data_IF_888778934886
#
_entry.id   IF_888778934886
#
_cell.length_a   1.000
_cell.length_b   1.000
_cell.length_c   1.000
_cell.angle_alpha   90.00
_cell.angle_beta   90.00
_cell.angle_gamma   90.00
#
_symmetry.space_group_name_H-M   'P 1'
#
loop_
_entity.id
_entity.type
_entity.pdbx_description
1 polymer ?
#
# COMPACT_ATOMS: atom_id res chain seq x y z
N UNK A 1 -30.36 3.60 20.60
CA UNK A 1 -30.52 4.26 19.14
C UNK A 1 -29.36 4.70 18.33
N UNK A 2 -29.31 6.28 19.37
CA UNK A 2 -28.46 7.31 18.73
C UNK A 2 -27.41 7.19 17.68
N UNK A 3 -26.42 6.25 18.93
CA UNK A 3 -25.10 5.44 18.99
C UNK A 3 -24.77 4.74 18.01
N UNK A 4 -26.39 3.67 17.67
CA UNK A 4 -25.93 2.44 16.58
C UNK A 4 -26.02 2.96 15.26
N UNK A 5 -26.79 4.02 15.18
CA UNK A 5 -27.33 4.97 14.24
C UNK A 5 -26.08 5.84 13.48
N UNK A 6 -25.59 6.09 14.33
CA UNK A 6 -23.99 7.09 14.29
C UNK A 6 -23.02 6.03 13.52
N UNK A 7 -22.80 4.72 14.56
CA UNK A 7 -21.66 4.03 13.82
C UNK A 7 -21.97 3.13 12.29
N UNK A 8 -23.93 3.45 12.21
CA UNK A 8 -24.20 2.73 11.08
C UNK A 8 -23.63 3.76 9.73
N UNK A 9 -24.56 4.81 10.03
CA UNK A 9 -23.82 6.39 9.49
C UNK A 9 -22.11 6.47 8.56
N UNK A 10 -21.34 6.63 10.01
CA UNK A 10 -19.99 6.52 9.83
C UNK A 10 -19.43 5.36 9.22
N UNK A 11 -19.79 4.27 9.52
CA UNK A 11 -19.65 3.19 8.93
C UNK A 11 -19.88 3.04 7.09
N UNK A 12 -21.33 3.40 6.70
CA UNK A 12 -21.48 3.44 5.45
C UNK A 12 -21.23 4.56 4.74
N UNK A 13 -21.04 5.47 5.09
CA UNK A 13 -21.04 6.89 4.15
C UNK A 13 -19.44 7.57 4.02
N UNK A 14 -18.59 6.89 4.42
CA UNK A 14 -17.07 7.14 4.32
C UNK A 14 -17.10 8.42 3.59
N UNK A 15 -16.57 9.72 4.95
CA UNK A 15 -16.67 10.18 4.67
C UNK A 15 -15.42 10.75 3.85
N UNK A 16 -14.91 11.31 2.71
CA UNK A 16 -13.52 11.42 2.52
C UNK A 16 -12.95 12.65 3.55
N UNK A 17 -11.76 11.70 4.12
CA UNK A 17 -11.36 11.74 5.16
C UNK A 17 -10.77 13.37 5.10
N UNK A 18 -11.25 14.57 5.95
CA UNK A 18 -10.90 15.77 5.50
C UNK A 18 -9.64 16.22 6.14
N UNK A 19 -8.68 16.25 4.99
CA UNK A 19 -7.24 16.76 5.62
C UNK A 19 -7.09 18.06 5.52
N UNK A 20 -6.34 19.31 6.48
CA UNK A 20 -5.87 20.42 6.70
C UNK A 20 -5.05 20.63 6.63
N UNK A 21 -4.91 20.91 4.66
CA UNK A 21 -3.23 21.42 5.09
C UNK A 21 -2.75 22.25 6.07
N UNK A 22 -1.45 22.07 6.48
CA UNK A 22 -0.97 23.25 7.54
C UNK A 22 -0.08 24.04 6.85
N UNK A 23 0.87 23.29 5.69
CA UNK A 23 1.53 24.87 5.16
C UNK A 23 2.49 23.16 4.16
N UNK A 24 3.06 24.17 3.13
CA UNK A 24 4.70 23.43 2.00
C UNK A 24 5.70 22.99 3.05
N UNK A 25 6.53 22.08 2.83
CA UNK A 25 7.52 22.29 2.67
C UNK A 25 8.75 21.66 1.53
N UNK A 26 9.98 21.40 1.60
CA UNK A 26 10.96 20.56 0.92
C UNK A 26 11.51 19.70 1.59
N UNK A 27 11.58 18.31 0.99
CA UNK A 27 11.91 17.03 1.79
C UNK A 27 12.57 16.29 0.76
N UNK A 28 13.12 14.86 1.16
CA UNK A 28 13.25 13.75 0.10
C UNK A 28 12.23 13.11 0.18
N UNK A 29 12.19 12.96 -1.33
CA UNK A 29 10.75 11.80 -1.95
C UNK A 29 11.40 10.58 -1.77
N UNK A 30 11.38 9.68 -1.11
CA UNK A 30 12.28 8.21 -1.24
C UNK A 30 11.49 7.28 -2.76
N UNK A 31 10.14 8.09 -3.55
CA UNK A 31 9.88 7.08 -4.31
C UNK A 31 10.18 8.44 -5.79
N UNK A 32 10.09 9.17 -5.85
CA UNK A 32 10.91 10.47 -6.68
C UNK A 32 12.53 10.26 -6.79
N UNK A 33 13.14 9.77 -5.84
CA UNK A 33 14.55 9.98 -5.26
C UNK A 33 15.38 10.85 -5.75
N UNK A 34 14.36 12.57 -5.20
CA UNK A 34 14.78 13.72 -4.88
C UNK A 34 14.51 14.41 -4.25
N UNK A 35 14.68 15.75 -4.01
CA UNK A 35 14.48 16.53 -3.21
C UNK A 35 12.88 16.72 -3.91
N UNK A 36 12.02 17.24 -3.67
CA UNK A 36 10.68 17.80 -3.98
C UNK A 36 9.39 18.54 -2.57
N UNK A 37 8.53 19.32 -3.52
CA UNK A 37 8.25 20.25 -2.49
C UNK A 37 6.93 18.90 -2.07
N UNK A 38 6.32 19.36 -0.66
CA UNK A 38 5.28 18.55 -0.26
C UNK A 38 4.57 19.35 0.00
N UNK A 39 3.05 19.19 0.20
CA UNK A 39 2.13 19.89 1.60
C UNK A 39 2.13 19.08 2.68
N UNK A 40 2.22 19.69 3.86
CA UNK A 40 2.12 18.73 4.93
C UNK A 40 0.29 19.19 5.04
N UNK A 41 0.13 17.76 5.64
CA UNK A 41 -1.30 17.69 6.25
C UNK A 41 -1.82 17.16 7.05
N UNK A 42 -2.44 17.43 8.16
CA UNK A 42 -3.37 17.13 9.68
C UNK A 42 -4.59 16.63 9.18
N UNK A 43 -4.93 15.06 9.39
CA UNK A 43 -5.90 14.59 9.91
C UNK A 43 -7.27 15.51 10.62
N UNK A 44 -8.00 16.01 10.76
CA UNK A 44 -9.28 16.41 11.44
C UNK A 44 -9.95 15.69 12.54
N UNK A 45 -9.97 16.23 13.47
CA UNK A 45 -10.37 15.34 14.54
C UNK A 45 -11.93 14.91 14.78
N UNK A 46 -12.93 14.88 13.82
CA UNK A 46 -13.94 14.49 13.86
C UNK A 46 -13.78 13.38 13.06
N UNK A 47 -12.84 12.84 12.74
CA UNK A 47 -12.24 11.30 12.52
C UNK A 47 -12.04 10.48 13.62
N UNK A 48 -10.93 11.18 14.17
CA UNK A 48 -9.88 10.23 15.28
C UNK A 48 -10.85 10.10 16.47
N UNK A 49 -12.07 10.90 16.28
CA UNK A 49 -13.33 10.50 17.84
C UNK A 49 -14.11 9.54 17.02
N UNK A 50 -14.47 9.35 16.29
CA UNK A 50 -15.05 8.54 15.23
C UNK A 50 -14.44 7.10 15.37
N UNK A 51 -13.37 7.11 15.23
CA UNK A 51 -12.53 6.09 15.34
C UNK A 51 -11.89 5.15 16.85
N UNK A 52 -11.73 6.40 17.72
CA UNK A 52 -11.73 5.69 19.04
C UNK A 52 -12.77 5.08 19.80
N UNK A 53 -13.79 5.63 19.35
CA UNK A 53 -15.14 4.57 19.75
C UNK A 53 -15.38 3.25 19.62
N UNK A 54 -15.16 3.21 18.48
CA UNK A 54 -15.48 1.76 17.22
C UNK A 54 -14.45 0.38 18.04
N UNK A 55 -13.04 1.16 18.32
CA UNK A 55 -12.34 -0.33 18.19
C UNK A 55 -11.79 -0.47 16.69
N UNK A 56 -12.19 0.10 15.61
CA UNK A 56 -11.40 0.29 14.65
C UNK A 56 -10.55 1.51 14.30
N UNK A 57 -9.59 1.90 15.22
CA UNK A 57 -8.54 2.36 15.17
C UNK A 57 -7.66 1.86 13.86
N UNK A 58 -7.79 3.28 12.85
CA UNK A 58 -7.32 3.07 11.62
C UNK A 58 -5.81 3.92 11.96
N UNK A 59 -4.63 3.10 12.40
CA UNK A 59 -3.80 3.65 12.82
C UNK A 59 -2.67 4.44 11.85
N UNK A 60 -3.36 5.01 10.82
CA UNK A 60 -2.99 6.31 10.12
C UNK A 60 -2.00 7.14 10.87
N UNK A 61 -0.89 7.51 9.91
CA UNK A 61 -0.45 8.70 10.80
C UNK A 61 -1.29 10.19 10.99
N UNK A 62 -1.10 10.61 12.30
CA UNK A 62 -1.95 12.07 12.94
C UNK A 62 -1.81 13.53 11.82
N UNK A 63 0.00 13.20 11.12
CA UNK A 63 0.05 14.24 9.96
C UNK A 63 0.77 13.04 9.12
N UNK A 64 0.41 13.48 7.44
CA UNK A 64 1.21 12.97 6.03
C UNK A 64 1.07 14.51 5.45
N UNK A 65 2.36 14.16 4.71
CA UNK A 65 2.92 14.85 3.69
C UNK A 65 2.40 14.34 2.10
N UNK A 66 2.41 14.87 0.98
CA UNK A 66 1.69 14.51 -0.07
C UNK A 66 2.85 15.09 -0.84
N UNK A 67 3.55 14.62 -1.75
CA UNK A 67 4.63 15.01 -2.84
C UNK A 67 3.70 15.54 -4.15
N UNK A 68 4.09 16.90 -4.25
CA UNK A 68 3.93 17.54 -5.51
C UNK A 68 4.12 17.07 -6.90
N UNK A 69 5.16 15.86 -6.94
CA UNK A 69 5.49 15.14 -8.23
C UNK A 69 4.89 14.27 -8.43
N UNK A 70 4.90 13.35 -7.49
CA UNK A 70 4.53 12.20 -7.72
C UNK A 70 3.07 11.90 -7.01
N UNK A 71 2.36 12.88 -6.02
CA UNK A 71 1.48 12.71 -5.58
C UNK A 71 1.15 11.12 -4.79
N UNK A 72 2.03 10.82 -4.57
CA UNK A 72 2.36 9.73 -2.57
C UNK A 72 1.95 10.68 -1.73
N UNK A 73 1.69 9.80 -0.68
CA UNK A 73 1.44 10.54 0.46
C UNK A 73 2.09 9.63 1.58
N UNK A 74 3.01 10.43 2.20
CA UNK A 74 4.12 9.50 3.25
C UNK A 74 3.53 10.01 4.72
N UNK A 75 3.97 9.02 5.48
CA UNK A 75 4.18 9.30 6.93
C UNK A 75 4.76 10.71 7.23
N UNK A 76 4.07 11.78 8.13
CA UNK A 76 5.63 12.88 8.31
C UNK A 76 5.29 13.54 9.74
N UNK A 77 6.35 13.64 10.03
CA UNK A 77 6.32 14.21 11.53
C UNK A 77 6.72 15.75 11.33
N UNK A 78 5.71 16.73 11.53
CA UNK A 78 5.81 18.24 10.96
C UNK A 78 6.81 18.75 12.06
N UNK A 79 7.51 18.58 13.05
CA UNK A 79 8.15 18.90 14.01
C UNK A 79 9.69 18.96 13.41
N UNK A 80 10.22 17.75 12.42
CA UNK A 80 11.23 17.55 11.67
C UNK A 80 11.49 18.80 10.81
N UNK A 81 10.78 19.77 10.42
CA UNK A 81 10.58 21.15 9.50
C UNK A 81 10.50 22.68 10.50
N UNK A 82 11.49 22.94 10.32
CA UNK A 82 11.78 24.33 11.13
C UNK A 82 10.86 25.08 10.79
N UNK A 83 10.25 25.62 9.78
CA UNK A 83 9.18 26.30 9.23
C UNK A 83 8.15 25.65 8.35
N UNK A 84 6.95 25.58 8.25
CA UNK A 84 6.14 25.38 7.04
C UNK A 84 5.98 27.23 6.62
N UNK A 85 5.38 26.81 4.66
CA UNK A 85 5.47 27.81 4.06
C UNK A 85 3.86 28.15 3.95
N UNK A 86 3.15 29.15 4.05
CA UNK A 86 1.56 28.96 3.77
C UNK A 86 1.17 28.87 1.98
N UNK A 87 2.15 28.95 1.23
CA UNK A 87 2.33 28.94 -0.15
C UNK A 87 3.20 27.58 -0.69
N UNK A 88 2.38 26.89 -1.86
CA UNK A 88 3.38 26.03 -2.66
C UNK A 88 4.60 27.10 -3.61
N UNK A 89 5.97 26.74 -3.41
CA UNK A 89 6.75 26.99 -4.00
C UNK A 89 7.45 26.06 -4.33
N UNK A 90 8.74 26.36 -5.36
CA UNK A 90 9.51 25.60 -5.80
C UNK A 90 10.08 24.95 -4.85
N UNK A 91 11.31 23.55 -4.98
CA UNK A 91 11.56 22.78 -4.19
C UNK A 91 12.51 23.80 -3.49
N UNK A 92 13.84 24.11 -3.90
CA UNK A 92 14.96 24.90 -3.64
C UNK A 92 14.74 26.07 -2.93
N UNK A 93 13.67 26.63 -3.26
CA UNK A 93 12.87 28.06 -2.79
C UNK A 93 12.47 27.72 -1.11
N UNK A 94 11.57 26.47 -1.01
CA UNK A 94 11.47 25.87 0.26
C UNK A 94 12.59 25.08 1.18
N UNK A 95 13.37 24.73 0.47
CA UNK A 95 14.71 24.16 1.06
C UNK A 95 15.13 25.15 2.36
N UNK A 96 15.40 25.96 2.01
CA UNK A 96 16.56 27.04 2.52
C UNK A 96 15.38 27.48 3.94
N UNK A 97 14.24 27.40 3.75
CA UNK A 97 13.20 28.07 4.57
C UNK A 97 12.30 26.98 5.88
N UNK A 98 12.61 25.67 5.11
CA UNK A 98 11.74 24.83 5.50
C UNK A 98 12.98 23.51 6.52
N UNK A 99 14.26 23.29 5.89
CA UNK A 99 14.57 22.28 6.04
C UNK A 99 16.47 22.59 5.71
N UNK A 100 16.69 23.60 6.31
CA UNK A 100 18.66 24.66 6.48
C UNK A 100 19.47 23.01 5.92
N UNK A 101 19.26 22.00 7.34
CA UNK A 101 20.37 21.15 7.54
C UNK A 101 20.03 19.42 6.65
N UNK A 102 19.24 20.20 5.09
CA UNK A 102 19.30 18.63 4.56
C UNK A 102 20.25 17.90 4.02
N UNK A 103 21.41 18.60 3.58
CA UNK A 103 22.24 18.54 2.66
C UNK A 103 23.22 17.85 3.90
N UNK A 104 23.17 18.18 4.91
CA UNK A 104 23.59 17.26 6.12
C UNK A 104 22.90 15.86 6.25
N UNK A 105 21.80 15.99 6.80
CA UNK A 105 20.24 14.72 6.42
C UNK A 105 20.73 13.93 5.73
N UNK A 106 20.51 14.01 4.27
CA UNK A 106 20.46 12.88 3.24
C UNK A 106 21.59 12.87 2.37
N UNK A 107 22.68 13.99 2.40
CA UNK A 107 23.83 13.85 1.63
C UNK A 107 24.56 12.73 1.11
N UNK A 108 24.61 11.50 2.04
CA UNK A 108 25.08 10.11 1.98
C UNK A 108 23.68 9.49 1.06
N UNK A 109 22.44 9.78 1.10
CA UNK A 109 21.65 9.36 0.34
C UNK A 109 21.79 9.50 -1.35
N UNK A 110 21.80 11.27 -1.16
CA UNK A 110 22.27 11.63 -2.92
C UNK A 110 23.04 11.23 -3.40
N UNK A 111 24.59 10.49 -2.70
CA UNK A 111 25.81 10.19 -3.37
C UNK A 111 25.04 8.46 -3.93
N UNK A 112 24.46 7.97 -3.20
CA UNK A 112 23.62 6.66 -3.30
C UNK A 112 23.25 6.76 -4.53
N UNK A 113 22.02 7.91 -4.62
CA UNK A 113 21.17 8.25 -5.80
C UNK A 113 21.83 8.32 -7.12
N UNK A 114 22.64 9.36 -7.19
CA UNK A 114 23.52 9.35 -8.20
C UNK A 114 24.59 7.79 -8.44
N UNK A 115 24.97 7.06 -7.67
CA UNK A 115 25.26 5.74 -7.99
C UNK A 115 24.76 5.34 -8.93
N UNK A 116 23.24 4.91 -8.15
CA UNK A 116 22.40 4.13 -8.97
C UNK A 116 22.09 5.17 -9.95
N UNK A 117 21.99 6.49 -10.34
CA UNK A 117 21.61 6.82 -11.77
C UNK A 117 22.35 6.27 -12.77
N UNK A 118 23.97 6.14 -12.25
CA UNK A 118 25.29 6.34 -13.58
C UNK A 118 25.14 4.57 -13.76
N UNK A 119 24.96 4.06 -12.61
CA UNK A 119 25.49 2.02 -12.31
C UNK A 119 24.46 1.85 -11.89
N UNK A 120 23.36 1.53 -12.22
CA UNK A 120 22.13 0.97 -10.88
C UNK A 120 22.56 -0.86 -11.02
N UNK A 121 23.50 -1.75 -11.65
CA UNK A 121 23.83 -2.64 -11.05
C UNK A 121 25.88 -2.62 -10.94
N UNK A 122 25.76 -1.48 -10.45
CA UNK A 122 27.45 -1.23 -9.78
C UNK A 122 26.74 -1.38 -8.36
N UNK A 123 25.85 -1.16 -7.65
CA UNK A 123 25.46 -0.93 -6.20
C UNK A 123 25.40 -2.10 -5.82
N UNK A 124 26.27 -2.64 -4.20
CA UNK A 124 26.00 -3.93 -3.75
C UNK A 124 24.52 -4.49 -3.76
N UNK A 125 24.70 -5.50 -3.59
CA UNK A 125 23.61 -6.34 -3.64
C UNK A 125 22.72 -5.92 -2.61
N UNK A 126 23.31 -5.96 -1.38
CA UNK A 126 22.43 -5.62 -0.22
C UNK A 126 21.56 -4.12 -0.41
N UNK A 127 22.36 -3.56 -0.59
CA UNK A 127 21.65 -2.05 -0.65
C UNK A 127 21.25 -1.91 -1.92
N UNK A 128 21.22 -2.84 -2.67
CA UNK A 128 20.08 -3.01 -4.15
C UNK A 128 18.90 -3.49 -3.99
N UNK A 129 18.74 -4.47 -2.80
CA UNK A 129 17.52 -5.06 -2.02
C UNK A 129 16.85 -4.04 -1.54
N UNK A 130 17.67 -3.44 -0.47
CA UNK A 130 16.90 -2.42 -0.03
C UNK A 130 16.34 -0.82 -0.65
N UNK A 131 17.04 -0.70 -1.53
CA UNK A 131 16.75 0.49 -2.38
C UNK A 131 15.30 0.12 -3.35
N UNK A 132 15.49 -1.21 -3.24
CA UNK A 132 13.71 -2.24 -4.38
C UNK A 132 12.81 -2.10 -3.25
N UNK A 133 12.77 -2.60 -2.35
CA UNK A 133 12.65 -2.53 -0.93
C UNK A 133 11.56 -1.17 -0.28
N UNK A 134 12.21 -0.50 -0.35
CA UNK A 134 12.08 1.37 0.46
C UNK A 134 10.63 1.48 -0.31
N UNK A 135 10.44 1.50 -1.66
CA UNK A 135 9.36 2.08 -2.42
C UNK A 135 7.84 1.18 -1.97
N UNK A 136 8.17 -0.16 -1.50
CA UNK A 136 6.94 -0.80 -1.27
C UNK A 136 6.83 -0.20 0.51
N UNK A 137 7.30 0.00 1.25
CA UNK A 137 7.28 0.26 2.69
C UNK A 137 6.73 1.80 2.96
N UNK A 138 7.70 2.84 1.70
CA UNK A 138 7.07 3.77 1.85
C UNK A 138 5.39 4.23 1.26
N UNK A 139 5.05 3.02 0.69
CA UNK A 139 3.50 3.25 -0.06
C UNK A 139 2.93 2.13 0.87
N UNK A 140 3.24 1.56 1.90
CA UNK A 140 2.91 0.49 2.23
C UNK A 140 1.24 1.21 2.88
N UNK A 141 1.84 1.90 4.01
CA UNK A 141 0.66 3.05 4.36
C UNK A 141 -0.79 3.35 4.36
N UNK A 142 -0.61 3.50 2.51
CA UNK A 142 -1.55 3.90 1.80
C UNK A 142 -2.48 3.08 1.22
N UNK A 143 -1.47 1.44 0.72
CA UNK A 143 -2.05 0.15 1.01
C UNK A 143 -2.55 -0.11 2.13
N UNK A 144 -2.06 -0.62 3.37
CA UNK A 144 -2.82 -0.62 4.46
C UNK A 144 -4.20 -0.35 5.32
N UNK A 145 -4.19 1.06 4.78
CA UNK A 145 -5.19 1.87 5.07
C UNK A 145 -6.58 1.55 4.11
N UNK A 146 -5.88 1.14 2.72
CA UNK A 146 -7.10 1.09 1.63
C UNK A 146 -7.79 -0.50 1.94
N UNK A 147 -7.13 -1.01 2.77
CA UNK A 147 -7.13 -2.87 3.15
C UNK A 147 -7.52 -3.54 4.49
N UNK A 148 -7.56 -1.93 5.56
CA UNK A 148 -8.14 -2.04 6.58
C UNK A 148 -7.18 -3.05 7.49
N UNK A 149 -5.70 -3.20 6.88
CA UNK A 149 -4.98 -3.94 7.75
C UNK A 149 -3.98 -3.12 8.92
N UNK A 150 -3.95 -3.62 9.97
CA UNK A 150 -3.31 -2.72 11.15
C UNK A 150 -2.07 -2.58 11.06
N UNK A 151 -1.71 -1.19 11.05
CA UNK A 151 -0.28 -1.05 11.10
C UNK A 151 0.46 -1.34 12.46
N UNK A 152 1.49 -2.37 12.17
CA UNK A 152 1.79 -3.03 13.35
C UNK A 152 2.53 -2.09 14.34
N UNK A 153 2.27 -1.59 15.31
CA UNK A 153 2.31 -1.26 16.61
C UNK A 153 2.04 -2.54 17.76
N UNK A 154 3.47 -3.30 17.20
CA UNK A 154 3.69 -4.39 18.52
C UNK A 154 3.17 -5.71 19.19
N UNK A 155 1.70 -6.02 18.10
CA UNK A 155 0.74 -7.28 18.96
C UNK A 155 1.41 -8.35 18.52
N UNK A 156 2.26 -9.12 18.64
CA UNK A 156 2.60 -10.69 18.73
C UNK A 156 1.30 -11.57 19.46
N UNK A 157 1.06 -11.95 18.17
CA UNK A 157 -0.29 -12.92 18.80
C UNK A 157 -1.59 -12.74 18.89
N UNK A 158 -2.43 -12.44 17.77
CA UNK A 158 -4.05 -11.51 17.88
C UNK A 158 -4.60 -12.14 16.45
N UNK A 159 -4.84 -13.37 16.37
CA UNK A 159 -6.24 -13.50 15.69
C UNK A 159 -6.18 -12.88 14.14
N UNK A 160 -6.17 -13.32 13.29
CA UNK A 160 -6.31 -12.94 11.77
C UNK A 160 -7.29 -14.00 11.16
N UNK A 161 -7.99 -14.48 11.88
CA UNK A 161 -8.81 -15.66 11.64
C UNK A 161 -10.37 -14.99 11.05
N UNK A 162 -10.70 -14.27 11.55
CA UNK A 162 -12.44 -14.09 11.67
C UNK A 162 -13.05 -13.08 10.78
N UNK A 163 -12.56 -12.55 10.28
CA UNK A 163 -12.86 -11.93 9.24
C UNK A 163 -13.72 -12.43 8.30
N UNK A 164 -13.10 -14.18 7.52
CA UNK A 164 -14.03 -14.52 6.24
C UNK A 164 -14.73 -15.72 6.57
N UNK A 165 -15.09 -15.93 7.83
CA UNK A 165 -16.31 -16.41 8.65
C UNK A 165 -17.81 -15.75 8.65
N UNK A 166 -17.35 -14.60 8.84
CA UNK A 166 -18.54 -13.55 9.05
C UNK A 166 -19.61 -13.08 7.72
N UNK A 167 -18.44 -13.13 6.58
CA UNK A 167 -18.81 -13.22 5.11
C UNK A 167 -20.26 -13.88 4.68
N UNK A 168 -19.58 -15.45 4.89
CA UNK A 168 -20.38 -16.61 4.70
C UNK A 168 -21.81 -16.56 5.21
N UNK A 169 -21.59 -16.41 6.67
CA UNK A 169 -22.57 -16.45 7.38
C UNK A 169 -23.88 -15.62 7.40
N UNK A 170 -23.37 -14.16 6.66
CA UNK A 170 -24.33 -12.88 5.76
C UNK A 170 -24.79 -13.50 4.19
N UNK A 171 -24.61 -14.25 3.72
CA UNK A 171 -25.11 -14.18 2.36
C UNK A 171 -25.97 -15.55 2.61
N UNK A 172 -26.18 -16.25 3.48
CA UNK A 172 -26.43 -17.17 4.04
C UNK A 172 -27.94 -16.61 4.68
N UNK A 173 -28.07 -16.07 5.74
CA UNK A 173 -28.63 -15.42 6.05
C UNK A 173 -29.48 -14.17 5.18
N UNK A 174 -29.12 -13.87 4.46
CA UNK A 174 -29.43 -12.72 3.32
C UNK A 174 -30.80 -13.94 2.49
N UNK A 175 -29.69 -15.27 2.16
CA UNK A 175 -30.80 -16.24 1.44
C UNK A 175 -31.89 -16.60 1.98
N UNK A 176 -31.62 -16.93 3.44
CA UNK A 176 -32.48 -17.25 4.03
C UNK A 176 -34.10 -16.23 4.44
N UNK A 177 -33.53 -14.49 4.69
CA UNK A 177 -34.62 -13.89 5.27
C UNK A 177 -35.68 -13.27 3.33
N UNK A 178 -34.78 -13.89 2.53
CA UNK A 178 -35.40 -13.93 1.12
C UNK A 178 -36.20 -15.00 0.63
N UNK A 179 -35.88 -16.28 0.95
CA UNK A 179 -36.99 -17.12 0.77
C UNK A 179 -38.06 -17.65 1.76
N UNK A 180 -37.81 -16.93 3.28
CA UNK A 180 -39.34 -16.77 3.84
C UNK A 180 -39.65 -15.32 3.61
N UNK A 181 -39.37 -14.74 3.21
CA UNK A 181 -40.39 -13.08 2.38
C UNK A 181 -41.03 -13.96 1.37
N UNK A 182 -40.55 -14.63 0.08
CA UNK A 182 -41.14 -15.46 -1.19
C UNK A 182 -42.34 -16.29 -0.62
N UNK A 183 -42.19 -16.96 0.79
CA UNK A 183 -43.14 -17.78 0.72
C UNK A 183 -44.31 -17.21 1.32
N UNK A 184 -44.26 -16.06 2.61
CA UNK A 184 -45.55 -15.55 3.11
C UNK A 184 -45.88 -14.17 2.33
N UNK A 185 -47.36 -14.33 2.24
CA UNK A 185 -47.77 -13.37 1.39
C UNK A 185 -48.10 -12.29 2.26
N UNK A 186 -47.45 -10.92 1.11
CA UNK A 186 -47.29 -9.79 1.71
C UNK A 186 -48.90 -9.32 2.49
N UNK A 187 -49.80 -9.54 2.56
CA UNK A 187 -51.30 -9.09 3.05
C UNK A 187 -51.66 -9.17 4.60
N UNK A 188 -50.81 -9.96 4.85
CA UNK A 188 -50.72 -10.78 6.68
C UNK A 188 -49.54 -10.40 6.92
N UNK A 189 -48.67 -9.11 6.81
CA UNK A 189 -47.60 -8.97 7.73
C UNK A 189 -47.85 -8.14 9.20
N UNK A 190 -48.03 -9.06 10.16
CA UNK A 190 -47.93 -8.70 11.39
C UNK A 190 -46.39 -7.68 11.73
N UNK A 191 -46.96 -7.08 12.81
CA UNK A 191 -46.02 -6.39 13.61
C UNK A 191 -44.25 -6.87 13.27
N UNK A 192 -43.90 -8.10 13.77
CA UNK A 192 -42.85 -8.77 13.83
C UNK A 192 -41.99 -9.20 12.25
N UNK A 193 -43.34 -9.50 11.38
CA UNK A 193 -42.91 -9.70 9.96
C UNK A 193 -42.31 -8.86 8.98
N UNK A 194 -42.64 -7.40 9.51
CA UNK A 194 -42.16 -6.23 8.91
C UNK A 194 -40.98 -5.75 9.52
N UNK A 195 -40.96 -6.28 11.08
CA UNK A 195 -39.09 -5.69 11.69
C UNK A 195 -38.19 -6.35 10.53
N UNK A 196 -38.40 -7.77 10.50
CA UNK A 196 -37.78 -9.09 10.15
C UNK A 196 -36.82 -8.35 8.21
N UNK A 197 -38.27 -7.90 7.76
CA UNK A 197 -38.22 -7.09 6.59
C UNK A 197 -37.38 -6.11 6.28
N UNK A 198 -37.38 -5.13 7.56
CA UNK A 198 -36.69 -4.14 7.39
C UNK A 198 -35.30 -4.26 7.51
N UNK A 199 -34.95 -5.35 8.72
CA UNK A 199 -33.26 -5.50 8.89
C UNK A 199 -32.44 -6.56 7.84
N UNK A 200 -33.55 -7.40 7.20
CA UNK A 200 -33.36 -8.04 5.50
C UNK A 200 -32.74 -7.02 4.67
N UNK A 201 -33.61 -5.63 4.75
CA UNK A 201 -33.26 -4.87 3.48
C UNK A 201 -32.19 -3.97 3.73
N UNK A 202 -32.01 -4.02 5.11
CA UNK A 202 -30.81 -2.85 6.06
C UNK A 202 -29.48 -3.67 5.85
N UNK A 203 -29.28 -5.44 6.04
CA UNK A 203 -28.78 -5.82 6.08
C UNK A 203 -28.55 -6.18 4.49
N UNK A 204 -28.94 -6.45 3.35
CA UNK A 204 -28.44 -6.51 1.77
C UNK A 204 -28.39 -4.85 1.62
N UNK A 205 -28.27 -4.18 1.82
CA UNK A 205 -28.02 -2.70 1.91
C UNK A 205 -26.44 -2.75 2.23
N UNK A 206 -26.47 -3.02 3.31
CA UNK A 206 -24.96 -2.87 4.05
C UNK A 206 -24.18 -3.59 3.31
N UNK A 207 -24.45 -5.20 2.72
CA UNK A 207 -23.58 -5.76 2.11
C UNK A 207 -23.60 -5.35 0.64
N UNK A 208 -24.04 -5.17 -0.56
CA UNK A 208 -24.08 -4.38 -1.87
C UNK A 208 -23.05 -3.31 -1.71
N UNK A 209 -23.41 -2.18 0.21
CA UNK A 209 -22.43 -1.20 0.10
C UNK A 209 -20.55 -1.73 0.05
N UNK A 210 -20.35 -2.97 0.69
CA UNK A 210 -19.72 -3.67 1.71
C UNK A 210 -18.94 -4.38 0.22
N UNK A 211 -19.50 -4.87 -0.67
CA UNK A 211 -19.24 -5.65 -1.68
C UNK A 211 -19.05 -4.73 -3.08
N UNK A 212 -19.82 -3.27 -3.10
CA UNK A 212 -18.70 -2.62 -3.93
C UNK A 212 -17.96 -1.64 -3.59
N UNK A 213 -17.60 -1.64 -2.37
CA UNK A 213 -16.07 -0.98 -1.83
C UNK A 213 -15.19 -1.91 -2.29
N UNK A 214 -15.44 -3.34 -1.53
CA UNK A 214 -14.08 -4.21 -2.31
C UNK A 214 -13.92 -4.32 -3.40
N UNK A 215 -14.87 -4.26 -4.26
CA UNK A 215 -14.23 -3.87 -6.08
C UNK A 215 -14.11 -3.41 -6.06
N UNK A 216 -13.94 -1.51 -5.91
CA UNK A 216 -13.58 -0.56 -6.10
C UNK A 216 -11.80 -0.49 -5.37
N UNK A 217 -11.45 -1.09 -4.37
CA UNK A 217 -10.57 -1.28 -3.58
C UNK A 217 -9.08 -1.38 -4.67
N UNK A 218 -9.10 -2.58 -5.36
CA UNK A 218 -8.16 -2.88 -6.68
C UNK A 218 -8.16 -1.87 -7.54
N UNK A 219 -9.17 -1.06 -8.19
CA UNK A 219 -9.29 -0.41 -8.96
C UNK A 219 -8.17 0.82 -8.38
N UNK A 220 -8.54 1.38 -7.64
CA UNK A 220 -7.47 2.44 -6.78
C UNK A 220 -6.11 2.00 -6.59
N UNK A 221 -5.66 0.59 -6.19
CA UNK A 221 -4.68 0.31 -5.69
C UNK A 221 -3.26 0.42 -7.28
N UNK A 222 -4.29 -0.15 -7.82
CA UNK A 222 -3.78 -0.43 -10.14
C UNK A 222 -3.64 0.94 -10.57
N UNK A 223 -4.97 1.62 -10.39
CA UNK A 223 -4.44 3.08 -11.06
C UNK A 223 -3.68 4.35 -10.14
N UNK A 224 -3.63 4.22 -8.88
CA UNK A 224 -2.91 5.15 -8.12
C UNK A 224 -1.20 4.43 -7.84
N UNK A 225 -1.20 3.44 -7.21
CA UNK A 225 -0.43 3.01 -6.42
C UNK A 225 0.87 2.28 -7.24
N UNK A 226 0.11 1.50 -8.29
CA UNK A 226 1.21 0.41 -9.18
C UNK A 226 2.14 1.59 -9.92
N UNK A 227 1.06 2.67 -10.71
CA UNK A 227 2.16 3.57 -11.33
C UNK A 227 2.77 4.41 -10.62
N UNK A 228 2.93 4.48 -9.58
CA UNK A 228 3.87 5.41 -8.61
C UNK A 228 5.19 4.38 -8.27
N UNK A 229 4.91 2.97 -7.84
CA UNK A 229 5.67 1.82 -7.73
C UNK A 229 6.72 1.57 -8.73
N UNK A 230 6.26 1.51 -10.27
CA UNK A 230 6.71 1.31 -11.51
C UNK A 230 7.49 2.34 -11.90
N UNK A 231 7.11 3.78 -11.26
CA UNK A 231 8.17 4.61 -11.69
C UNK A 231 9.34 4.95 -10.82
N UNK A 232 9.63 4.65 -9.48
CA UNK A 232 10.19 4.56 -8.36
C UNK A 232 11.05 3.24 -9.02
N UNK A 233 10.29 2.29 -9.13
CA UNK A 233 11.44 1.30 -9.33
C UNK A 233 12.41 1.02 -11.11
N UNK A 234 11.46 1.98 -11.62
CA UNK A 234 12.23 1.85 -13.25
C UNK A 234 13.70 2.71 -13.29
N UNK A 235 14.59 3.18 -12.18
CA UNK A 235 15.87 3.67 -12.31
C UNK A 235 16.52 2.83 -11.83
N UNK A 236 15.91 1.76 -10.82
CA UNK A 236 16.79 0.18 -10.50
C UNK A 236 17.05 -0.87 -11.42
N UNK A 237 15.82 -0.85 -12.48
CA UNK A 237 15.58 -1.63 -13.22
C UNK A 237 16.01 -3.67 -12.57
N UNK A 238 14.65 -3.33 -11.55
CA UNK A 238 14.80 -4.81 -10.97
C UNK A 238 14.87 -6.09 -11.64
N UNK A 239 15.57 -6.88 -11.40
CA UNK A 239 14.58 -8.69 -11.97
C UNK A 239 13.64 -9.45 -11.58
N UNK A 240 13.02 -9.96 -12.26
CA UNK A 240 12.02 -10.52 -11.39
C UNK A 240 11.83 -11.23 -10.00
N UNK A 241 13.24 -11.97 -10.01
CA UNK A 241 13.47 -12.28 -8.78
C UNK A 241 13.50 -11.10 -7.54
N UNK A 242 14.25 -9.77 -8.17
CA UNK A 242 14.48 -9.16 -7.21
C UNK A 242 12.83 -8.58 -6.49
N UNK A 243 11.93 -8.66 -7.73
CA UNK A 243 11.25 -8.05 -6.93
C UNK A 243 9.95 -8.72 -6.34
N UNK A 244 9.66 -10.16 -6.85
CA UNK A 244 9.68 -11.02 -5.61
C UNK A 244 10.04 -10.80 -4.17
N UNK A 245 11.07 -11.30 -4.67
CA UNK A 245 12.07 -11.00 -2.86
C UNK A 245 11.87 -9.90 -2.11
N UNK A 246 11.62 -8.46 -2.73
CA UNK A 246 11.34 -7.12 -2.11
C UNK A 246 9.70 -7.14 -1.63
N UNK A 247 8.82 -8.02 -2.28
CA UNK A 247 7.41 -8.08 -1.92
C UNK A 247 6.98 -9.51 -0.98
N UNK A 248 7.86 -10.08 -1.10
CA UNK A 248 8.19 -11.68 0.11
C UNK A 248 8.57 -10.88 1.62
N UNK A 249 9.68 -9.71 1.36
CA UNK A 249 9.95 -9.14 2.49
C UNK A 249 8.99 -8.03 3.43
N UNK A 250 8.08 -7.08 2.10
CA UNK A 250 7.07 -6.37 2.54
C UNK A 250 5.84 -7.39 2.93
N UNK A 251 5.32 -8.22 2.57
CA UNK A 251 4.76 -9.56 3.02
C UNK A 251 4.61 -9.74 4.75
N UNK A 252 5.96 -9.96 4.60
CA UNK A 252 6.94 -10.94 6.09
C UNK A 252 6.48 -9.62 6.92
N UNK A 253 6.84 -8.26 6.84
CA UNK A 253 6.71 -7.37 7.72
C UNK A 253 4.95 -7.17 7.79
N UNK A 254 4.02 -7.72 7.04
CA UNK A 254 2.83 -7.54 7.56
C UNK A 254 2.09 -6.84 6.63
N UNK A 255 3.12 -6.40 5.42
CA UNK A 255 2.23 -5.04 4.52
C UNK A 255 1.28 -5.76 4.08
N UNK A 256 0.23 -4.87 2.90
CA UNK A 256 -0.68 -5.91 2.55
C UNK A 256 -0.14 -5.24 1.06
N UNK A 257 0.94 -4.58 0.54
CA UNK A 257 1.47 -4.48 -0.68
C UNK A 257 1.93 -5.49 -1.27
N UNK A 258 2.60 -5.86 -0.40
CA UNK A 258 3.22 -7.32 -0.69
C UNK A 258 2.30 -8.44 -1.19
N UNK A 259 0.84 -8.42 -0.45
CA UNK A 259 0.46 -9.89 -0.90
C UNK A 259 -0.81 -9.44 -1.94
N UNK A 260 -0.70 -8.18 -1.80
CA UNK A 260 -1.89 -7.75 -3.42
C UNK A 260 -1.48 -7.48 -4.61
N UNK A 261 -0.31 -6.45 -5.09
CA UNK A 261 0.18 -5.99 -5.95
C UNK A 261 0.81 -8.01 -6.60
N UNK A 262 1.16 -8.10 -7.85
CA UNK A 262 1.94 -8.72 -8.71
C UNK A 262 3.11 -8.53 -9.24
N UNK A 263 4.28 -8.91 -9.23
CA UNK A 263 5.30 -8.86 -10.01
C UNK A 263 5.28 -8.17 -11.70
N UNK A 264 4.23 -9.64 -11.99
CA UNK A 264 4.19 -9.13 -13.82
C UNK A 264 3.28 -7.80 -13.65
N UNK A 265 2.28 -7.50 -12.98
CA UNK A 265 1.71 -6.10 -12.91
C UNK A 265 2.65 -4.92 -13.06
N UNK A 266 3.57 -5.05 -12.10
CA UNK A 266 4.59 -3.76 -12.07
C UNK A 266 5.13 -3.91 -12.87
N UNK A 267 6.06 -4.99 -13.26
CA UNK A 267 6.87 -5.12 -14.70
C UNK A 267 5.88 -4.35 -16.13
N UNK A 268 4.95 -5.08 -16.13
CA UNK A 268 3.66 -4.69 -17.00
C UNK A 268 3.25 -3.03 -17.00
N UNK A 269 3.49 -2.38 -15.94
CA UNK A 269 3.57 -0.53 -15.81
C UNK A 269 4.52 -0.31 -15.84
N UNK A 270 5.63 -0.44 -16.04
CA UNK A 270 7.21 0.22 -16.18
C UNK A 270 7.41 0.90 -17.39
N UNK A 271 7.99 1.91 -17.20
CA UNK A 271 7.95 2.75 -18.70
C UNK A 271 8.52 1.64 -19.71
N UNK A 272 8.06 1.65 -21.25
CA UNK A 272 8.76 0.90 -22.36
C UNK A 272 10.26 0.62 -22.43
N UNK A 273 11.04 1.56 -21.79
CA UNK A 273 12.16 1.68 -21.91
C UNK A 273 13.13 0.72 -20.94
N UNK A 274 12.37 0.92 -19.67
CA UNK A 274 12.74 -0.13 -18.53
C UNK A 274 12.47 -1.32 -18.91
N UNK A 275 11.55 -1.63 -19.49
CA UNK A 275 11.00 -3.23 -19.84
C UNK A 275 11.95 -3.70 -20.94
N UNK A 276 12.47 -3.07 -21.95
CA UNK A 276 13.19 -3.76 -22.87
C UNK A 276 14.69 -4.48 -22.28
N UNK A 277 15.20 -3.46 -21.27
CA UNK A 277 16.54 -4.07 -20.67
C UNK A 277 16.32 -5.13 -19.49
N UNK A 278 15.22 -5.28 -18.94
CA UNK A 278 14.38 -6.33 -17.76
C UNK A 278 14.94 -7.62 -18.37
N UNK A 279 14.16 -7.75 -19.88
CA UNK A 279 14.02 -9.11 -20.54
C UNK A 279 15.25 -9.20 -20.81
N UNK A 280 16.01 -8.83 -21.62
CA UNK A 280 16.92 -9.09 -22.22
C UNK A 280 18.31 -9.76 -20.46
N UNK A 281 17.95 -8.61 -19.49
CA UNK A 281 18.57 -8.95 -18.34
C UNK A 281 18.48 -10.39 -17.54
N UNK A 282 17.10 -10.91 -17.52
CA UNK A 282 16.55 -12.03 -17.48
C UNK A 282 16.70 -13.33 -18.20
N UNK A 283 17.05 -13.06 -19.61
CA UNK A 283 17.24 -13.90 -20.41
C UNK A 283 19.16 -14.41 -20.55
N UNK A 284 19.80 -13.81 -20.12
CA UNK A 284 21.03 -13.70 -19.79
C UNK A 284 21.21 -14.38 -18.29
N UNK A 285 20.35 -14.69 -16.97
CA UNK A 285 20.30 -15.34 -15.95
C UNK A 285 19.65 -16.35 -16.32
N UNK A 286 18.98 -16.87 -17.52
CA UNK A 286 18.53 -18.04 -17.49
C UNK A 286 19.40 -19.28 -18.61
N UNK A 287 20.48 -17.80 -18.93
CA UNK A 287 21.49 -18.83 -19.95
C UNK A 287 22.44 -19.49 -18.98
N UNK A 288 22.93 -18.78 -17.73
CA UNK A 288 23.74 -19.23 -17.01
C UNK A 288 23.93 -20.31 -16.23
N UNK A 289 22.59 -20.33 -15.91
CA UNK A 289 21.37 -21.46 -15.09
C UNK A 289 21.35 -22.64 -16.20
N UNK A 290 21.30 -22.63 -17.19
CA UNK A 290 21.70 -24.45 -18.13
C UNK A 290 22.91 -24.69 -18.15
N UNK A 291 23.83 -24.22 -18.14
CA UNK A 291 25.70 -24.64 -18.38
C UNK A 291 25.62 -25.59 -17.44
N UNK A 292 25.46 -25.32 -15.86
CA UNK A 292 26.30 -26.33 -15.00
C UNK A 292 25.36 -27.94 -14.92
N UNK A 293 25.01 -28.57 -16.03
CA UNK A 293 25.09 -30.14 -16.59
C UNK A 293 26.31 -30.78 -15.75
N UNK A 294 25.85 -32.03 -14.88
CA UNK A 294 26.96 -32.10 -14.10
C UNK A 294 27.97 -32.99 -15.13
N UNK A 295 29.36 -32.31 -15.33
CA UNK A 295 30.66 -33.04 -16.46
C UNK A 295 30.50 -34.48 -15.66
N UNK A 296 29.76 -35.82 -16.42
CA UNK A 296 30.13 -37.16 -15.33
C UNK A 296 31.39 -37.54 -16.18
N UNK A 297 32.22 -37.20 -15.83
CA UNK A 297 33.87 -37.36 -15.68
C UNK A 297 33.79 -38.68 -15.18
N UNK A 298 33.55 -39.83 -16.55
CA UNK A 298 33.91 -40.75 -15.79
C UNK A 298 35.60 -41.70 -16.13
N UNK A 299 36.44 -41.09 -14.99
CA UNK A 299 37.79 -41.01 -14.88
C UNK A 299 38.31 -42.50 -13.74
N UNK A 300 37.11 -43.25 -13.98
CA UNK A 300 37.60 -44.50 -13.42
C UNK A 300 38.73 -45.59 -14.13
N UNK A 301 40.23 -44.72 -14.47
CA UNK A 301 41.16 -45.46 -15.35
C UNK A 301 42.54 -46.25 -14.13
N UNK A 302 42.17 -47.20 -13.47
CA UNK A 302 43.61 -48.30 -13.34
C UNK A 302 44.86 -47.50 -12.85
N UNK A 303 45.07 -47.66 -11.66
CA UNK A 303 46.12 -48.82 -11.27
C UNK A 303 46.08 -49.52 -10.20
N UNK A 304 46.65 -50.75 -10.13
CA UNK A 304 46.92 -51.71 -9.00
C UNK A 304 48.45 -51.87 -9.48
N UNK A 305 48.99 -51.80 -8.66
CA UNK A 305 50.77 -52.18 -8.33
C UNK A 305 50.80 -52.64 -6.85
#
# INVERSE_FOLDING_TARGET
MAKLWYILSVQLLDLPLKYRVLGYAADFCPLCRNIQTFSVCRATASESFAMSQTGLRSDGPAFHQTCASCEARLPSDPSIFASLRPQPADAVELLDATQPDIAETWGPRFDLEEKVCRSPRGVPEAVRRELIYEPFHAMAWEVDALYGARPHAGSVGGARRDAGFSQIGIVGSVFRAAAVAAAVPLIVLTAPQALVVVLGAVLLACFMVQAWRNHRRPAVLYRRVVPILARALAPLRPSRRELEDAMAMAAANGHEIGRRIHSSDLLLSMPRQARRRCQEADADDESDSRDTGPSLDEGGRDMAR
#
